data_IF_896185556682
#
_entry.id   IF_896185556682
#
_cell.length_a   1.000
_cell.length_b   1.000
_cell.length_c   1.000
_cell.angle_alpha   90.00
_cell.angle_beta   90.00
_cell.angle_gamma   90.00
#
_symmetry.space_group_name_H-M   'P 1'
#
loop_
_entity.id
_entity.type
_entity.pdbx_description
1 polymer ?
#
# COMPACT_ATOMS: atom_id res chain seq x y z
N UNK A 1 -15.90 1.06 6.28
CA UNK A 1 -15.34 2.61 6.35
C UNK A 1 -13.66 2.12 6.25
N UNK A 2 -12.95 2.90 5.38
CA UNK A 2 -11.52 2.51 5.01
C UNK A 2 -10.42 2.71 6.77
N UNK A 3 -9.95 1.24 7.38
CA UNK A 3 -9.10 1.45 8.25
C UNK A 3 -8.05 2.22 8.70
N UNK A 4 -7.35 2.34 7.58
CA UNK A 4 -5.88 3.05 7.24
C UNK A 4 -6.22 4.32 7.16
N UNK A 5 -5.21 5.15 6.73
CA UNK A 5 -4.73 6.56 6.57
C UNK A 5 -3.78 7.19 5.56
N UNK A 6 -3.96 7.88 4.24
CA UNK A 6 -2.48 8.51 4.23
C UNK A 6 -1.52 8.92 5.23
N UNK A 7 -0.28 8.79 4.98
CA UNK A 7 0.93 8.85 5.46
C UNK A 7 0.87 7.72 6.36
N UNK A 8 0.40 6.47 6.82
CA UNK A 8 0.58 5.96 7.65
C UNK A 8 1.55 4.66 7.04
N UNK A 9 2.37 4.55 7.90
CA UNK A 9 3.28 3.21 7.63
C UNK A 9 2.82 2.32 8.62
N UNK A 10 2.69 1.46 7.13
CA UNK A 10 2.02 -0.06 6.97
C UNK A 10 2.83 -1.35 6.97
N UNK A 11 2.59 -2.02 7.28
CA UNK A 11 3.51 -3.66 7.23
C UNK A 11 2.10 -4.32 6.08
N UNK A 12 2.57 -4.86 4.81
CA UNK A 12 1.79 -5.46 4.10
C UNK A 12 2.64 -6.83 3.38
N UNK A 13 1.84 -7.50 2.84
CA UNK A 13 2.30 -8.70 1.84
C UNK A 13 1.81 -8.10 0.33
N UNK A 14 3.06 -7.86 -0.67
CA UNK A 14 3.01 -7.48 -1.85
C UNK A 14 2.35 -8.31 -3.34
N UNK A 15 2.43 -9.42 -2.42
CA UNK A 15 1.90 -10.49 -3.58
C UNK A 15 1.56 -11.70 -2.79
N UNK A 16 0.14 -12.01 -3.17
CA UNK A 16 -1.13 -13.49 -1.93
C UNK A 16 -1.02 -12.90 -1.90
N UNK A 17 -2.58 -13.13 -0.98
CA UNK A 17 -3.13 -12.79 0.26
C UNK A 17 -2.36 -12.42 1.48
N UNK A 18 -3.49 -12.27 2.58
CA UNK A 18 -3.06 -12.26 4.23
C UNK A 18 -2.03 -13.25 4.17
N UNK A 19 -2.59 -14.48 4.05
CA UNK A 19 -2.46 -15.54 4.58
C UNK A 19 -1.38 -16.23 3.76
N UNK A 20 -0.73 -15.68 2.32
CA UNK A 20 0.39 -15.91 1.83
C UNK A 20 1.82 -16.50 2.42
N UNK A 21 2.60 -17.52 1.78
CA UNK A 21 4.10 -17.39 2.17
C UNK A 21 4.87 -16.29 1.84
N UNK A 22 4.77 -15.57 0.87
CA UNK A 22 5.33 -14.55 0.67
C UNK A 22 6.09 -13.54 1.72
N UNK A 23 7.13 -13.06 1.63
CA UNK A 23 7.59 -11.92 2.22
C UNK A 23 7.05 -10.47 2.59
N UNK A 24 7.00 -10.31 3.60
CA UNK A 24 6.27 -9.05 4.38
C UNK A 24 7.39 -7.74 4.31
N UNK A 25 6.64 -6.85 3.57
CA UNK A 25 7.47 -5.58 3.23
C UNK A 25 6.71 -4.57 4.12
N UNK A 26 7.47 -2.85 4.32
CA UNK A 26 6.92 -1.87 4.94
C UNK A 26 6.68 -1.43 3.65
N UNK A 27 5.38 0.30 4.17
CA UNK A 27 5.53 1.28 3.14
C UNK A 27 4.60 2.09 3.64
N UNK A 28 4.18 3.36 2.83
CA UNK A 28 3.53 4.12 3.11
C UNK A 28 2.28 4.13 2.49
N UNK A 29 1.26 4.28 2.96
CA UNK A 29 -0.74 4.13 2.37
C UNK A 29 -0.13 5.99 1.72
N UNK A 30 -0.37 6.30 0.13
CA UNK A 30 -0.17 7.26 -0.57
C UNK A 30 -1.84 7.72 -1.17
N UNK A 31 -2.27 6.84 -1.24
CA UNK A 31 -4.16 7.07 -1.09
C UNK A 31 -4.25 5.71 -1.06
N UNK A 32 -5.95 6.23 -0.90
CA UNK A 32 -6.89 5.63 -0.56
C UNK A 32 -8.61 5.39 -1.34
N UNK A 33 -8.76 4.54 -1.69
CA UNK A 33 -10.26 4.63 -2.86
C UNK A 33 -11.61 4.15 -2.09
N UNK A 34 -12.06 4.42 -1.82
CA UNK A 34 -13.80 4.33 -1.31
C UNK A 34 -14.61 3.63 -2.42
N UNK A 35 -14.25 4.34 -3.34
CA UNK A 35 -15.20 4.19 -4.49
C UNK A 35 -14.65 3.97 -5.92
N UNK A 36 -15.11 3.43 -6.98
CA UNK A 36 -14.68 2.58 -7.92
C UNK A 36 -13.88 3.94 -8.93
N UNK A 37 -12.18 3.91 -8.74
CA UNK A 37 -12.14 5.61 -9.39
C UNK A 37 -10.21 4.60 -10.47
N UNK A 38 -9.15 5.42 -10.60
CA UNK A 38 -8.07 5.07 -11.34
C UNK A 38 -6.79 5.19 -10.27
N UNK A 39 -5.74 4.25 -10.37
CA UNK A 39 -4.94 4.05 -8.96
C UNK A 39 -3.43 3.63 -9.57
N UNK A 40 -2.55 4.06 -9.56
CA UNK A 40 -1.43 3.35 -10.24
C UNK A 40 -1.46 2.95 -11.65
N UNK A 41 -2.40 4.12 -12.52
CA UNK A 41 -2.57 4.06 -13.88
C UNK A 41 -3.75 2.39 -14.04
N UNK A 42 -4.24 2.19 -13.19
CA UNK A 42 -5.54 1.04 -13.52
C UNK A 42 -6.49 1.25 -12.92
N UNK A 43 -7.84 0.98 -13.43
CA UNK A 43 -9.09 1.42 -13.03
C UNK A 43 -9.23 -0.20 -11.57
N UNK A 44 -10.12 0.42 -10.67
CA UNK A 44 -10.05 -0.35 -9.54
C UNK A 44 -11.36 0.02 -9.29
N UNK A 45 -11.67 -1.12 -8.79
CA UNK A 45 -13.25 -1.23 -8.08
C UNK A 45 -13.29 -1.51 -7.01
N UNK A 46 -13.17 -0.17 -6.27
CA UNK A 46 -13.01 -0.03 -4.32
C UNK A 46 -14.89 -0.30 -4.16
N UNK A 47 -14.61 0.01 -3.09
CA UNK A 47 -16.18 -0.14 -2.30
C UNK A 47 -15.70 0.39 -0.72
N UNK A 48 -16.79 1.35 0.28
CA UNK A 48 -16.82 1.35 1.68
C UNK A 48 -16.39 -0.06 1.90
N UNK A 49 -16.50 -1.14 1.70
CA UNK A 49 -16.28 -2.64 2.46
C UNK A 49 -15.30 -3.35 1.82
N UNK A 50 -14.36 -2.70 0.63
CA UNK A 50 -13.34 -3.25 0.36
C UNK A 50 -12.71 -2.00 -0.56
N UNK A 51 -12.35 -1.00 0.62
CA UNK A 51 -11.02 -0.36 0.46
C UNK A 51 -9.89 -0.88 -0.74
N UNK A 52 -9.37 0.41 -1.06
CA UNK A 52 -8.28 0.05 -1.88
C UNK A 52 -7.23 0.87 -1.49
N UNK A 53 -5.69 0.68 -1.20
CA UNK A 53 -4.78 1.39 -0.58
C UNK A 53 -3.55 1.39 -1.80
N UNK A 54 -2.96 2.30 -2.26
CA UNK A 54 -2.04 2.67 -2.53
C UNK A 54 -0.59 2.63 -1.70
N UNK A 55 0.29 1.29 -1.68
CA UNK A 55 1.33 1.49 -0.80
C UNK A 55 2.70 2.07 -1.94
N UNK A 56 3.58 2.74 -1.03
CA UNK A 56 4.66 3.17 -1.65
C UNK A 56 5.59 2.34 -0.80
N UNK A 57 6.55 1.26 -1.49
CA UNK A 57 7.45 0.89 -0.57
C UNK A 57 8.89 1.67 0.35
N UNK A 58 8.63 1.43 1.70
CA UNK A 58 9.46 2.35 2.32
C UNK A 58 11.57 1.63 2.30
N UNK A 59 11.90 2.59 1.05
CA UNK A 59 13.63 2.08 1.14
C UNK A 59 13.86 1.57 2.41
N UNK A 60 14.26 0.27 2.27
CA UNK A 60 14.88 -0.43 3.21
C UNK A 60 15.70 0.65 4.73
N UNK A 61 15.03 0.96 5.65
CA UNK A 61 15.88 1.35 6.35
C UNK A 61 17.05 2.62 6.31
N UNK A 62 16.32 3.70 5.63
CA UNK A 62 17.28 4.86 5.91
C UNK A 62 16.21 5.84 5.50
N UNK A 63 15.35 6.83 6.35
CA UNK A 63 14.81 8.37 5.95
C UNK A 63 16.05 9.15 5.81
N UNK A 64 16.85 9.17 4.41
CA UNK A 64 17.34 10.36 4.15
C UNK A 64 16.70 10.95 3.11
N UNK A 65 16.62 12.13 3.46
CA UNK A 65 15.51 13.39 2.06
C UNK A 65 16.58 13.39 0.87
N UNK A 66 17.06 12.03 0.32
CA UNK A 66 17.48 12.43 -1.37
C UNK A 66 16.87 11.59 -1.83
N UNK A 67 16.68 11.92 -2.70
CA UNK A 67 15.15 11.38 -3.71
C UNK A 67 16.30 10.70 -5.03
N UNK A 68 16.60 8.98 -4.38
CA UNK A 68 16.88 8.44 -5.42
C UNK A 68 16.22 8.00 -6.46
N UNK A 69 16.22 8.58 -7.65
CA UNK A 69 14.72 8.30 -8.20
C UNK A 69 14.70 6.76 -9.30
N UNK A 70 15.76 5.48 -8.54
CA UNK A 70 15.73 4.82 -9.69
C UNK A 70 14.69 3.38 -9.18
N UNK A 71 14.19 3.45 -8.38
CA UNK A 71 12.73 2.29 -7.93
C UNK A 71 11.36 2.97 -8.11
N UNK A 72 11.03 3.94 -7.01
CA UNK A 72 10.05 4.94 -6.79
C UNK A 72 8.41 3.99 -7.39
N UNK A 73 8.72 2.67 -6.89
CA UNK A 73 7.53 1.76 -7.62
C UNK A 73 6.74 1.85 -6.19
N UNK A 74 5.51 2.19 -6.65
CA UNK A 74 3.77 2.25 -6.37
C UNK A 74 3.38 0.99 -6.70
N UNK A 75 2.70 0.44 -5.62
CA UNK A 75 1.92 -0.84 -6.04
C UNK A 75 0.38 -0.50 -4.96
N UNK A 76 -0.26 -1.07 -5.82
CA UNK A 76 -1.59 -1.12 -5.25
C UNK A 76 -1.73 -2.88 -4.40
N UNK A 77 -2.77 -2.29 -3.32
CA UNK A 77 -2.86 -3.79 -2.78
C UNK A 77 -4.72 -3.52 -1.83
N UNK A 78 -5.10 -4.98 -1.56
CA UNK A 78 -6.22 -5.00 -0.98
C UNK A 78 -5.79 -4.44 0.69
N UNK A 79 -7.02 -4.07 1.76
CA UNK A 79 -7.24 -4.21 3.16
C UNK A 79 -6.60 -5.46 3.74
N UNK A 80 -7.19 -6.21 3.05
CA UNK A 80 -6.72 -7.89 3.63
C UNK A 80 -5.02 -7.78 3.88
N UNK A 81 -4.43 -7.43 2.70
CA UNK A 81 -2.83 -7.67 2.83
C UNK A 81 -2.23 -6.66 3.97
N UNK A 82 -2.78 -5.77 4.01
CA UNK A 82 -2.17 -4.91 5.19
C UNK A 82 -2.24 -5.78 6.95
N UNK A 83 -0.84 -6.23 7.71
CA UNK A 83 -0.75 -6.80 8.23
C UNK A 83 -0.87 -5.76 9.57
N UNK A 84 -0.19 -4.50 9.82
CA UNK A 84 -0.39 -3.96 10.80
C UNK A 84 0.10 -2.37 10.70
N UNK A 85 -0.07 -1.34 11.65
CA UNK A 85 1.06 -0.55 11.81
C UNK A 85 2.42 -0.66 11.98
N UNK A 86 3.55 -0.01 11.62
CA UNK A 86 4.64 0.02 11.79
C UNK A 86 5.41 0.62 12.23
#
# INVERSE_FOLDING_TARGET
MARYKTGQSVRYKPVGGPDSQTSETVGVITDVLTEPDSQADRNVQASPDSPRYEVMEAAHNQWFYIQNSNTGKVTTVYEANILGLS
#
